data_IF_595374954357
#
_entry.id   IF_595374954357
#
_cell.length_a   1.000
_cell.length_b   1.000
_cell.length_c   1.000
_cell.angle_alpha   90.00
_cell.angle_beta   90.00
_cell.angle_gamma   90.00
#
_symmetry.space_group_name_H-M   'P 1'
#
loop_
_entity.id
_entity.type
_entity.pdbx_description
1 polymer ?
#
# COMPACT_ATOMS: atom_id res chain seq x y z
N UNK A 1 25.11 31.47 -66.38
CA UNK A 1 25.49 31.93 -64.60
C UNK A 1 24.08 31.93 -64.13
N UNK A 2 23.89 30.76 -63.48
CA UNK A 2 22.92 30.22 -62.71
C UNK A 2 23.08 30.01 -61.38
N UNK A 3 22.28 30.88 -60.69
CA UNK A 3 22.71 30.61 -58.64
C UNK A 3 21.71 29.83 -58.10
N UNK A 4 22.62 28.62 -57.91
CA UNK A 4 21.44 27.78 -57.10
C UNK A 4 21.30 27.99 -55.74
N UNK A 5 20.22 28.45 -55.26
CA UNK A 5 20.30 29.11 -54.05
C UNK A 5 19.38 27.74 -52.67
N UNK A 6 20.19 27.29 -53.27
CA UNK A 6 20.20 26.36 -51.29
C UNK A 6 19.03 26.10 -50.33
N UNK A 7 18.23 26.28 -50.47
CA UNK A 7 16.92 26.44 -49.12
C UNK A 7 17.87 25.35 -47.92
N UNK A 8 18.25 25.72 -47.21
CA UNK A 8 18.70 24.85 -45.73
C UNK A 8 17.46 24.38 -44.75
N UNK A 9 17.09 23.82 -44.55
CA UNK A 9 15.54 23.70 -43.67
C UNK A 9 16.70 23.00 -42.58
N UNK A 10 16.35 23.90 -41.34
CA UNK A 10 16.80 23.61 -40.29
C UNK A 10 15.57 23.22 -39.14
N UNK A 11 15.81 21.86 -39.08
CA UNK A 11 15.32 20.70 -38.29
C UNK A 11 15.53 21.08 -36.81
N UNK A 12 14.70 22.08 -36.56
CA UNK A 12 14.81 22.25 -35.07
C UNK A 12 14.50 21.42 -34.22
N UNK A 13 15.25 19.98 -33.90
CA UNK A 13 15.18 19.26 -32.71
C UNK A 13 15.14 19.55 -31.48
N UNK A 14 13.23 19.85 -31.09
CA UNK A 14 13.24 20.18 -29.39
C UNK A 14 13.65 18.66 -29.08
N UNK A 15 14.73 18.46 -27.85
CA UNK A 15 14.76 17.89 -27.30
C UNK A 15 13.64 17.80 -25.92
N UNK A 16 12.87 16.68 -26.24
CA UNK A 16 12.13 16.38 -25.29
C UNK A 16 12.95 15.78 -24.32
N UNK A 17 12.85 17.35 -23.55
CA UNK A 17 13.21 17.37 -21.97
C UNK A 17 11.99 15.67 -20.84
N UNK A 18 12.48 14.62 -21.22
CA UNK A 18 11.87 13.89 -19.80
C UNK A 18 12.34 13.99 -18.57
N UNK A 19 11.27 14.94 -18.09
CA UNK A 19 11.57 15.42 -16.80
C UNK A 19 11.08 14.00 -16.29
N UNK A 20 12.22 12.99 -15.47
CA UNK A 20 12.06 12.12 -15.08
C UNK A 20 11.43 12.98 -13.58
N UNK A 21 10.12 12.45 -13.47
CA UNK A 21 10.03 12.64 -12.55
C UNK A 21 10.76 11.51 -11.22
N UNK A 22 11.43 12.33 -10.75
CA UNK A 22 12.42 12.01 -9.44
C UNK A 22 10.98 10.99 -8.59
N UNK A 23 11.24 9.97 -8.70
CA UNK A 23 10.46 9.31 -7.44
C UNK A 23 11.08 8.97 -6.16
N UNK A 24 11.53 10.32 -5.70
CA UNK A 24 11.99 10.74 -4.70
C UNK A 24 10.70 10.94 -3.50
N UNK A 25 9.78 10.61 -3.52
CA UNK A 25 8.90 10.65 -2.71
C UNK A 25 8.60 8.52 -2.02
N UNK A 26 9.93 9.31 -0.67
CA UNK A 26 10.06 7.77 0.27
C UNK A 26 8.74 7.20 0.61
N UNK A 27 8.68 5.89 0.52
CA UNK A 27 7.28 5.38 1.04
C UNK A 27 7.51 5.23 2.43
N UNK A 28 6.84 5.93 3.41
CA UNK A 28 6.77 6.56 4.29
C UNK A 28 5.98 5.64 5.69
N UNK A 29 6.85 4.89 6.25
CA UNK A 29 6.21 4.20 7.56
C UNK A 29 5.85 5.11 8.88
N UNK A 30 5.23 5.08 9.34
CA UNK A 30 4.54 5.78 11.04
C UNK A 30 4.65 4.81 11.70
N UNK A 31 5.49 4.69 13.32
CA UNK A 31 4.91 3.73 14.16
C UNK A 31 4.21 4.67 15.17
N UNK A 32 3.16 4.35 16.05
CA UNK A 32 2.63 5.06 17.18
C UNK A 32 2.79 4.14 18.22
N UNK A 33 2.42 4.08 19.72
CA UNK A 33 2.38 3.14 20.66
C UNK A 33 1.09 3.99 21.73
N UNK A 34 0.36 3.23 21.81
CA UNK A 34 -0.92 4.58 21.86
C UNK A 34 -0.99 5.81 21.20
N UNK A 35 -1.22 6.75 21.75
CA UNK A 35 -1.14 7.81 20.67
C UNK A 35 -0.17 8.54 20.43
N UNK A 36 0.55 8.10 21.21
CA UNK A 36 2.24 8.90 21.03
C UNK A 36 3.33 8.64 19.68
N UNK A 37 3.36 9.18 18.63
CA UNK A 37 4.62 8.84 17.58
C UNK A 37 5.68 8.56 18.74
N UNK A 38 5.76 7.32 17.53
CA UNK A 38 7.59 6.69 18.47
C UNK A 38 8.36 6.64 16.89
N UNK A 39 7.93 6.74 16.26
CA UNK A 39 8.87 6.93 14.64
C UNK A 39 8.28 7.27 13.28
N UNK A 40 9.03 7.56 12.91
CA UNK A 40 8.82 8.60 11.26
C UNK A 40 10.08 8.20 10.85
N UNK A 41 9.87 6.75 9.80
CA UNK A 41 10.70 7.21 8.93
C UNK A 41 10.50 6.81 7.43
N UNK A 42 11.14 7.27 6.28
CA UNK A 42 11.21 7.03 4.86
C UNK A 42 12.06 6.10 4.38
N UNK A 43 11.93 5.04 3.82
CA UNK A 43 12.32 4.29 3.28
C UNK A 43 12.77 4.18 1.58
N UNK A 44 13.93 4.35 1.07
CA UNK A 44 14.37 4.63 -0.35
C UNK A 44 13.69 3.42 -1.04
N UNK A 45 13.04 3.96 -2.36
CA UNK A 45 12.38 3.01 -2.95
C UNK A 45 13.55 2.66 -4.68
N UNK A 46 13.79 1.38 -4.37
CA UNK A 46 14.38 0.79 -5.51
C UNK A 46 13.26 0.14 -6.66
N UNK A 47 13.94 0.65 -7.83
CA UNK A 47 13.05 0.40 -9.11
C UNK A 47 14.16 -0.79 -9.43
N UNK A 48 12.89 -1.58 -9.97
CA UNK A 48 13.44 -3.22 -10.01
C UNK A 48 12.70 -3.30 -11.72
N UNK A 49 13.00 -2.40 -12.25
CA UNK A 49 12.61 -2.31 -13.75
C UNK A 49 11.13 -3.24 -14.26
N UNK A 50 10.66 -4.16 -13.19
CA UNK A 50 9.30 -4.24 -13.01
C UNK A 50 8.14 -3.73 -12.35
N UNK A 51 8.45 -3.18 -11.13
CA UNK A 51 7.96 -2.57 -10.26
C UNK A 51 8.87 -2.00 -8.97
N UNK A 52 8.44 -1.82 -8.05
CA UNK A 52 9.05 -1.20 -7.15
C UNK A 52 9.61 -1.92 -5.86
N UNK A 53 10.88 -1.90 -5.03
CA UNK A 53 10.62 -2.56 -3.86
C UNK A 53 11.56 -1.84 -2.86
N UNK A 54 11.07 -1.81 -1.38
CA UNK A 54 11.91 -1.17 -0.45
C UNK A 54 12.68 -2.50 0.49
N UNK A 55 13.59 -1.95 0.58
CA UNK A 55 14.69 -2.76 1.29
C UNK A 55 14.18 -2.64 2.77
N UNK A 56 14.45 -4.65 3.25
CA UNK A 56 14.31 -4.92 4.61
C UNK A 56 14.71 -3.62 5.74
N UNK A 57 13.75 -3.16 6.65
CA UNK A 57 13.95 -2.36 7.57
C UNK A 57 14.20 -3.12 9.06
N UNK A 58 14.81 -3.03 10.29
CA UNK A 58 14.54 -3.21 11.40
C UNK A 58 14.49 -1.56 12.17
N UNK A 59 13.63 -1.92 13.21
CA UNK A 59 13.12 -0.42 13.91
C UNK A 59 13.02 -0.63 15.41
N UNK A 60 13.70 -0.41 16.37
CA UNK A 60 13.83 -0.50 17.28
C UNK A 60 13.17 0.88 18.39
N UNK A 61 12.20 1.34 18.33
CA UNK A 61 11.14 2.20 19.11
C UNK A 61 11.09 1.86 20.51
N UNK A 62 11.31 2.78 21.38
CA UNK A 62 11.18 2.53 22.73
C UNK A 62 10.25 1.63 22.91
N UNK A 63 10.01 -0.01 23.78
CA UNK A 63 9.04 -0.74 24.07
C UNK A 63 8.68 -1.47 22.72
N UNK A 64 8.92 -1.07 21.75
CA UNK A 64 8.90 -2.44 20.89
C UNK A 64 10.41 -2.95 19.59
N UNK A 65 10.07 -4.03 18.95
CA UNK A 65 11.05 -4.07 17.58
C UNK A 65 10.37 -4.39 16.69
N UNK A 66 10.26 -3.36 14.91
CA UNK A 66 9.60 -3.98 14.26
C UNK A 66 10.64 -4.10 13.61
N UNK A 67 9.97 -4.76 12.21
CA UNK A 67 10.78 -5.54 10.98
C UNK A 67 9.79 -5.40 10.22
N UNK A 68 9.69 -4.70 9.38
CA UNK A 68 8.96 -4.42 7.82
C UNK A 68 10.09 -5.22 6.39
N UNK A 69 9.04 -6.00 6.07
CA UNK A 69 9.86 -6.95 5.21
C UNK A 69 9.43 -7.29 3.95
N UNK A 70 9.87 -7.60 2.84
CA UNK A 70 9.10 -8.40 1.41
C UNK A 70 7.87 -6.98 0.45
N UNK A 71 8.03 -5.56 1.34
CA UNK A 71 7.81 -4.58 0.82
C UNK A 71 7.80 -4.31 -0.72
N UNK A 72 6.41 -4.93 -1.80
CA UNK A 72 6.50 -4.66 -3.00
C UNK A 72 5.38 -3.52 -3.34
N UNK A 73 5.63 -2.82 -4.25
CA UNK A 73 5.34 -1.74 -4.86
C UNK A 73 4.95 -1.13 -6.74
N UNK A 74 3.60 -1.31 -7.02
CA UNK A 74 3.81 -1.18 -8.47
C UNK A 74 3.03 0.38 -9.06
N UNK A 75 3.67 0.24 -10.12
CA UNK A 75 3.30 1.54 -10.92
C UNK A 75 1.43 1.33 -10.78
N UNK A 76 0.68 0.55 -10.78
CA UNK A 76 -0.66 0.59 -11.08
C UNK A 76 -0.95 0.44 -9.74
N UNK A 77 -1.13 1.66 -8.71
CA UNK A 77 -1.00 1.92 -6.89
C UNK A 77 -1.71 0.62 -6.51
N UNK A 78 -0.32 -0.16 -6.13
CA UNK A 78 -0.92 -0.98 -5.41
C UNK A 78 0.10 -1.30 -3.79
N UNK A 79 0.20 -1.87 -3.00
CA UNK A 79 1.38 -2.10 -1.59
C UNK A 79 1.36 -3.17 -1.05
N UNK A 80 2.18 -4.17 -1.19
CA UNK A 80 2.65 -5.77 0.04
C UNK A 80 3.54 -5.17 0.80
N UNK A 81 2.93 -5.84 2.10
CA UNK A 81 3.88 -5.38 2.93
C UNK A 81 3.85 -6.47 4.04
N UNK A 82 4.92 -6.84 4.60
CA UNK A 82 5.23 -7.96 5.67
C UNK A 82 5.56 -7.20 6.79
N UNK A 83 4.97 -7.74 8.35
CA UNK A 83 5.76 -6.46 9.22
C UNK A 83 5.12 -7.67 10.58
N UNK A 84 6.60 -7.61 11.58
CA UNK A 84 6.73 -8.03 12.71
C UNK A 84 6.65 -7.15 13.86
N UNK A 85 5.85 -7.19 14.88
CA UNK A 85 6.11 -6.28 15.70
C UNK A 85 5.85 -7.07 17.13
N UNK A 86 7.39 -6.71 17.97
CA UNK A 86 7.51 -7.74 18.98
C UNK A 86 7.41 -6.58 20.21
N UNK A 87 6.35 -6.87 21.29
CA UNK A 87 6.39 -6.27 22.74
C UNK A 87 7.40 -6.37 23.35
N UNK A 88 8.34 -5.36 23.42
CA UNK A 88 9.20 -5.69 24.53
C UNK A 88 8.94 -4.97 26.08
N UNK A 89 7.86 -4.79 25.96
CA UNK A 89 7.53 -3.94 27.57
C UNK A 89 6.61 -5.41 28.32
N UNK A 90 6.66 -5.21 29.69
CA UNK A 90 6.35 -5.83 30.56
C UNK A 90 4.79 -5.93 30.64
N UNK A 91 3.91 -5.00 29.56
CA UNK A 91 2.73 -5.01 29.64
C UNK A 91 1.76 -4.67 28.44
N UNK A 92 0.84 -4.69 28.31
CA UNK A 92 -0.31 -4.71 27.21
C UNK A 92 -0.34 -3.65 26.65
N UNK A 93 0.43 -3.52 25.50
CA UNK A 93 0.63 -2.13 24.01
C UNK A 93 -0.44 -1.69 23.42
N UNK A 94 -0.73 -1.14 22.53
CA UNK A 94 -1.47 -0.69 21.82
C UNK A 94 -0.56 -0.02 20.63
N UNK A 95 -0.46 -0.47 19.23
CA UNK A 95 0.21 -0.17 17.94
C UNK A 95 -0.35 0.14 17.02
N UNK A 96 -0.21 1.23 16.75
CA UNK A 96 -0.03 1.56 15.22
C UNK A 96 0.82 1.69 14.00
N UNK A 97 0.92 1.09 12.78
CA UNK A 97 1.69 0.99 11.70
C UNK A 97 1.02 1.61 10.53
N UNK A 98 2.13 2.91 9.85
CA UNK A 98 1.03 3.34 8.72
C UNK A 98 2.02 3.12 7.68
N UNK A 99 2.05 2.41 6.46
CA UNK A 99 2.75 2.41 5.26
C UNK A 99 2.19 3.14 4.19
N UNK A 100 2.55 4.53 3.97
CA UNK A 100 2.08 5.38 2.92
C UNK A 100 3.14 4.80 1.63
N UNK A 101 2.45 5.13 0.72
CA UNK A 101 2.72 4.93 -0.63
C UNK A 101 2.20 6.47 -1.59
N UNK A 102 3.13 7.45 -2.09
CA UNK A 102 2.73 8.49 -2.60
C UNK A 102 2.43 7.95 -4.27
N UNK A 103 1.53 8.15 -4.38
CA UNK A 103 0.87 8.16 -5.70
C UNK A 103 1.04 9.54 -7.18
N UNK A 104 1.49 8.81 -8.45
CA UNK A 104 1.33 9.78 -9.55
C UNK A 104 1.24 8.77 -10.66
N UNK A 105 0.39 9.04 -11.78
CA UNK A 105 -0.61 10.58 -11.74
C UNK A 105 -2.11 10.20 -10.62
N UNK A 106 -2.22 11.05 -10.14
CA UNK A 106 -3.86 11.16 -9.46
C UNK A 106 -4.85 10.46 -10.08
N UNK A 107 -5.40 9.42 -9.27
CA UNK A 107 -6.85 9.06 -9.69
C UNK A 107 -7.75 9.70 -9.52
N UNK A 108 -8.65 10.39 -10.36
CA UNK A 108 -9.41 11.70 -10.34
C UNK A 108 -11.18 10.70 -11.05
N UNK A 109 -11.29 9.85 -11.28
CA UNK A 109 -12.78 9.53 -11.80
C UNK A 109 -12.80 8.22 -10.96
N UNK A 110 -12.98 8.48 -9.76
CA UNK A 110 -13.52 7.21 -8.93
C UNK A 110 -12.06 5.96 -9.06
N UNK A 111 -12.71 5.11 -7.93
CA UNK A 111 -11.08 4.07 -7.75
C UNK A 111 -12.13 2.61 -7.51
N UNK A 112 -11.83 2.01 -8.16
CA UNK A 112 -11.84 0.45 -7.31
C UNK A 112 -10.61 0.07 -6.32
N UNK A 113 -11.33 -0.48 -5.19
CA UNK A 113 -10.26 -0.84 -4.02
C UNK A 113 -10.13 -2.78 -3.92
N UNK A 114 -9.60 -3.14 -3.26
CA UNK A 114 -9.00 -4.04 -2.73
C UNK A 114 -8.44 -4.37 -1.96
N UNK A 115 -8.26 -5.13 -1.03
CA UNK A 115 -6.78 -5.74 0.22
C UNK A 115 -7.45 -7.07 0.82
N UNK A 116 -5.76 -7.82 1.40
CA UNK A 116 -6.07 -8.75 2.33
C UNK A 116 -4.98 -8.61 3.18
N UNK A 117 -5.37 -9.20 4.12
CA UNK A 117 -4.26 -9.22 5.22
C UNK A 117 -4.49 -10.63 5.78
N UNK A 118 -3.36 -11.33 6.63
CA UNK A 118 -2.94 -11.88 7.54
C UNK A 118 -2.31 -11.77 8.57
N UNK A 119 -3.10 -11.72 9.65
CA UNK A 119 -2.42 -11.94 11.09
C UNK A 119 -2.22 -13.18 11.80
N UNK A 120 -0.91 -12.92 12.59
CA UNK A 120 -0.47 -13.81 12.89
C UNK A 120 0.24 -13.21 14.92
N UNK A 121 0.04 -14.52 15.24
CA UNK A 121 0.19 -14.19 16.49
C UNK A 121 1.37 -15.33 17.56
N UNK A 122 2.49 -15.11 17.95
CA UNK A 122 3.29 -16.40 18.45
C UNK A 122 3.31 -15.72 19.98
N UNK A 123 3.50 -16.40 21.38
CA UNK A 123 4.13 -16.12 22.34
C UNK A 123 5.48 -16.35 22.52
N UNK A 124 5.79 -15.29 22.21
CA UNK A 124 7.21 -15.33 21.86
C UNK A 124 8.24 -15.37 23.40
N UNK A 125 7.27 -14.36 24.32
CA UNK A 125 8.17 -14.77 26.04
C UNK A 125 7.91 -16.28 26.90
N UNK A 126 7.52 -17.09 26.06
CA UNK A 126 6.77 -18.62 26.72
C UNK A 126 6.10 -18.50 28.27
N UNK A 127 5.08 -17.24 28.28
CA UNK A 127 5.06 -17.22 29.88
C UNK A 127 3.11 -18.24 29.05
N UNK A 128 2.62 -18.42 28.20
CA UNK A 128 1.62 -19.30 27.55
C UNK A 128 -0.10 -18.15 27.66
N UNK A 129 0.36 -16.80 27.49
CA UNK A 129 -0.72 -16.37 27.46
C UNK A 129 -0.02 -15.31 26.30
N UNK A 130 -0.42 -15.48 25.09
CA UNK A 130 -0.71 -14.31 24.30
C UNK A 130 -2.17 -13.55 23.38
N UNK A 131 -2.29 -12.75 22.96
CA UNK A 131 -3.55 -11.98 22.39
C UNK A 131 -2.56 -10.78 22.01
N UNK A 132 -3.76 -10.70 20.71
CA UNK A 132 -3.49 -9.84 19.69
C UNK A 132 -4.91 -9.36 19.44
N UNK A 133 -5.74 -8.59 19.39
CA UNK A 133 -6.95 -8.09 19.70
C UNK A 133 -7.03 -6.35 18.80
N UNK A 134 -7.96 -6.55 18.42
CA UNK A 134 -8.30 -4.82 18.00
C UNK A 134 -8.53 -3.75 19.36
N UNK A 135 -8.47 -2.80 18.87
CA UNK A 135 -8.24 -1.70 19.99
C UNK A 135 -9.78 -1.49 21.13
N UNK A 136 -10.28 -1.69 20.23
CA UNK A 136 -12.32 -0.96 20.57
C UNK A 136 -13.03 -1.34 19.86
N UNK A 137 -14.56 -0.70 20.25
CA UNK A 137 -15.22 -0.57 19.27
C UNK A 137 -15.07 0.54 17.76
N UNK A 138 -15.44 0.35 16.72
CA UNK A 138 -15.42 1.23 15.69
C UNK A 138 -13.73 0.92 15.05
N UNK A 139 -12.92 0.26 15.78
CA UNK A 139 -11.94 -0.37 15.02
C UNK A 139 -11.90 -1.57 14.22
N UNK A 140 -10.77 -1.39 13.13
CA UNK A 140 -10.05 -2.58 12.86
C UNK A 140 -8.60 -3.01 12.78
N UNK A 141 -8.20 -4.71 12.75
CA UNK A 141 -6.51 -4.61 13.05
C UNK A 141 -6.02 -4.08 11.64
N UNK A 142 -6.71 -4.10 10.65
CA UNK A 142 -6.09 -3.41 9.10
C UNK A 142 -7.25 -2.68 8.44
N UNK A 143 -6.42 -1.56 7.51
CA UNK A 143 -7.10 -0.41 6.81
C UNK A 143 -6.32 -0.55 5.73
N UNK A 144 -7.23 -0.58 4.60
CA UNK A 144 -6.58 0.58 4.00
C UNK A 144 -6.86 2.02 3.59
N UNK A 145 -5.78 2.65 3.06
CA UNK A 145 -6.42 4.19 3.20
C UNK A 145 -5.65 4.60 1.44
N UNK A 146 -6.76 5.36 1.52
CA UNK A 146 -6.39 6.59 0.35
C UNK A 146 -6.53 8.22 0.92
N UNK A 147 -5.48 8.73 0.61
CA UNK A 147 -5.09 9.94 0.78
C UNK A 147 -4.82 10.54 2.38
N UNK A 148 -4.57 9.09 3.30
CA UNK A 148 -4.72 9.05 4.59
C UNK A 148 -6.35 8.77 5.57
N UNK A 149 -7.07 8.59 4.33
CA UNK A 149 -8.72 8.21 4.95
C UNK A 149 -8.52 6.49 5.22
N UNK A 150 -9.05 5.88 6.05
CA UNK A 150 -9.51 4.50 6.29
C UNK A 150 -10.59 4.50 4.85
N UNK A 151 -10.54 3.73 4.19
CA UNK A 151 -11.35 3.34 3.06
C UNK A 151 -11.82 1.81 3.43
N UNK A 152 -10.90 0.60 3.69
CA UNK A 152 -11.35 -0.41 3.61
C UNK A 152 -10.77 -1.23 4.91
N UNK A 153 -11.81 -1.33 5.93
CA UNK A 153 -11.39 -2.15 7.24
C UNK A 153 -11.18 -3.25 6.78
N UNK A 154 -10.76 -4.16 7.64
CA UNK A 154 -10.56 -5.99 7.74
C UNK A 154 -10.40 -6.35 9.01
N UNK A 155 -11.09 -7.66 9.59
CA UNK A 155 -10.95 -7.50 11.17
C UNK A 155 -11.28 -6.60 12.05
N UNK A 156 -12.59 -6.46 11.52
CA UNK A 156 -13.53 -5.04 12.40
C UNK A 156 -13.76 -5.67 13.91
N UNK A 157 -13.49 -5.22 14.81
CA UNK A 157 -13.73 -5.31 16.64
C UNK A 157 -15.67 -5.77 16.59
N UNK A 158 -15.66 -7.02 17.52
CA UNK A 158 -14.76 -7.44 18.43
C UNK A 158 -13.71 -8.35 17.21
N UNK A 159 -12.57 -8.31 17.43
CA UNK A 159 -11.45 -9.39 16.97
C UNK A 159 -10.57 -9.83 17.67
N UNK A 160 -9.99 -11.44 17.59
CA UNK A 160 -9.32 -11.62 18.49
C UNK A 160 -8.42 -13.06 18.43
N UNK A 161 -7.03 -13.17 18.38
CA UNK A 161 -5.89 -14.47 18.53
C UNK A 161 -5.90 -13.95 20.02
N UNK A 162 -5.77 -15.88 20.01
CA UNK A 162 -5.26 -15.91 21.64
C UNK A 162 -4.48 -17.53 21.28
N UNK A 163 -3.83 -17.41 22.01
CA UNK A 163 -2.42 -18.65 22.10
C UNK A 163 -2.58 -18.67 23.69
N UNK A 164 -2.87 -19.66 24.35
CA UNK A 164 -2.79 -20.18 25.80
C UNK A 164 -1.91 -21.27 25.98
N UNK A 165 -1.24 -21.05 25.33
CA UNK A 165 0.39 -22.18 25.77
C UNK A 165 1.58 -21.50 25.31
N UNK A 166 2.28 -22.17 26.24
CA UNK A 166 3.74 -21.55 25.32
C UNK A 166 4.52 -21.80 24.74
N UNK A 167 5.17 -21.14 23.90
CA UNK A 167 5.85 -21.23 22.43
C UNK A 167 4.88 -21.19 21.01
N UNK A 168 3.49 -21.18 21.64
CA UNK A 168 2.18 -21.70 21.04
C UNK A 168 2.49 -20.29 19.46
N UNK A 169 1.39 -20.16 18.52
CA UNK A 169 1.31 -19.52 17.44
C UNK A 169 -0.60 -19.64 17.23
N UNK A 170 -0.67 -18.78 16.24
CA UNK A 170 -2.13 -18.72 15.88
C UNK A 170 -2.18 -17.58 14.53
N UNK A 171 -2.76 -17.94 13.68
CA UNK A 171 -3.06 -16.92 12.93
C UNK A 171 -4.47 -16.93 12.05
N UNK A 172 -4.74 -15.91 11.03
CA UNK A 172 -6.11 -15.82 10.70
C UNK A 172 -5.89 -14.61 9.55
N UNK A 173 -7.02 -14.88 8.37
CA UNK A 173 -6.61 -14.14 7.37
C UNK A 173 -7.88 -13.54 6.34
N UNK A 174 -7.96 -12.44 5.98
CA UNK A 174 -9.20 -12.55 5.12
C UNK A 174 -8.78 -11.60 4.12
N UNK A 175 -9.95 -10.85 3.18
CA UNK A 175 -10.06 -9.94 1.96
C UNK A 175 -11.11 -9.37 1.74
N UNK A 176 -10.68 -8.65 1.02
CA UNK A 176 -12.57 -7.84 0.29
C UNK A 176 -11.74 -7.07 -0.89
N UNK A 177 -12.35 -7.44 -1.81
CA UNK A 177 -12.92 -6.85 -3.37
C UNK A 177 -11.63 -7.20 -4.32
N UNK A 178 -10.86 -8.54 -3.67
CA UNK A 178 -10.15 -9.39 -4.93
C UNK A 178 -10.94 -10.77 -4.94
N UNK A 179 -10.24 -11.49 -6.27
CA UNK A 179 -8.48 -11.06 -6.86
C UNK A 179 -8.45 -9.72 -8.08
N UNK A 180 -9.75 -9.25 -8.20
CA UNK A 180 -9.27 -7.71 -8.89
C UNK A 180 -10.39 -6.92 -7.79
N UNK A 181 -9.88 -5.63 -8.66
CA UNK A 181 -10.20 -4.51 -7.23
C UNK A 181 -11.96 -4.68 -7.74
N UNK A 182 -12.74 -5.09 -6.61
CA UNK A 182 -14.16 -4.77 -7.01
C UNK A 182 -14.85 -3.92 -6.00
N UNK A 183 -14.29 -3.33 -4.79
CA UNK A 183 -15.24 -2.48 -3.78
C UNK A 183 -14.96 -0.64 -4.28
N UNK A 184 -16.19 -0.42 -4.69
CA UNK A 184 -16.18 1.10 -5.32
C UNK A 184 -15.68 1.98 -4.11
N UNK A 185 -14.40 2.66 -4.22
CA UNK A 185 -13.02 3.76 -3.81
C UNK A 185 -13.48 5.26 -4.05
N UNK A 186 -13.13 5.79 -3.21
CA UNK A 186 -12.82 7.76 -3.34
C UNK A 186 -11.67 7.83 -4.36
N UNK A 187 -12.22 8.80 -5.00
CA UNK A 187 -10.47 9.10 -5.62
C UNK A 187 -8.93 9.17 -5.14
N UNK A 188 -8.30 9.00 -5.63
CA UNK A 188 -7.25 8.87 -4.78
C UNK A 188 -6.06 9.98 -5.48
N UNK A 189 -5.53 11.28 -4.87
CA UNK A 189 -5.21 12.03 -5.18
C UNK A 189 -3.80 12.36 -4.92
N UNK A 190 -3.37 11.89 -3.68
CA UNK A 190 -1.78 11.98 -2.89
C UNK A 190 -1.31 10.76 -2.73
N UNK A 191 -2.20 10.12 -2.58
CA UNK A 191 -1.34 8.42 -1.72
C UNK A 191 -2.20 7.49 -1.42
N UNK A 192 -1.42 6.39 -1.62
CA UNK A 192 -2.13 5.00 -1.06
C UNK A 192 -1.53 4.28 0.22
N UNK A 193 -2.52 3.57 1.21
CA UNK A 193 -1.44 2.94 1.94
C UNK A 193 -1.90 2.18 3.06
N UNK A 194 -1.62 1.47 4.14
CA UNK A 194 -2.11 0.38 5.57
C UNK A 194 -1.94 0.68 6.16
N UNK A 195 -2.82 0.72 6.92
CA UNK A 195 -2.64 0.55 8.56
C UNK A 195 -3.19 -0.56 9.30
N UNK A 196 -1.80 -1.02 10.03
CA UNK A 196 -2.57 -2.02 11.21
C UNK A 196 -2.81 -1.34 12.49
N UNK A 197 -3.44 -1.51 13.25
CA UNK A 197 -3.97 -0.61 14.44
C UNK A 197 -4.49 -2.13 15.94
N UNK A 198 -3.91 -2.46 16.79
CA UNK A 198 -4.21 -3.30 17.57
C UNK A 198 -3.57 -3.24 18.66
N UNK A 199 -3.80 -4.23 20.23
CA UNK A 199 -2.99 -4.52 21.02
C UNK A 199 -2.50 -5.39 21.04
N UNK A 200 -1.17 -5.99 21.41
CA UNK A 200 -0.38 -6.67 21.64
C UNK A 200 0.05 -7.14 23.54
N UNK A 201 0.01 -8.32 23.62
CA UNK A 201 0.34 -9.24 25.23
C UNK A 201 2.16 -8.75 25.28
N UNK A 202 2.72 -8.59 26.51
CA UNK A 202 3.61 -7.94 26.91
C UNK A 202 4.75 -9.37 26.64
N UNK A 203 5.74 -8.81 25.55
CA UNK A 203 6.73 -10.06 25.26
C UNK A 203 6.23 -10.58 23.93
N UNK A 204 5.01 -10.42 23.67
CA UNK A 204 4.64 -11.25 22.59
C UNK A 204 4.67 -10.67 21.17
N UNK A 205 4.72 -11.51 20.34
CA UNK A 205 4.78 -10.81 18.52
C UNK A 205 3.82 -11.17 17.56
N UNK A 206 3.16 -10.05 17.08
CA UNK A 206 2.56 -10.08 16.20
C UNK A 206 3.12 -10.18 15.05
N UNK A 207 2.68 -10.79 13.82
CA UNK A 207 3.13 -10.41 11.98
C UNK A 207 1.74 -10.27 11.31
N UNK A 208 2.18 -9.33 10.66
CA UNK A 208 1.28 -8.97 9.07
C UNK A 208 1.65 -9.17 7.85
N UNK A 209 0.65 -9.71 6.86
CA UNK A 209 1.10 -10.01 5.77
C UNK A 209 0.18 -9.37 5.10
N UNK A 210 -0.04 -8.13 4.23
CA UNK A 210 -1.05 -7.16 4.02
C UNK A 210 -0.78 -7.18 2.54
N UNK A 211 -1.78 -6.93 2.02
CA UNK A 211 -2.29 -6.25 0.16
C UNK A 211 -2.94 -5.43 0.59
N UNK A 212 -2.71 -3.97 -0.37
CA UNK A 212 -3.98 -2.95 -0.76
C UNK A 212 -3.64 -2.15 -2.20
N UNK A 213 -4.88 -2.59 -3.08
CA UNK A 213 -5.11 -1.97 -4.17
C UNK A 213 -6.07 -1.16 -4.79
N UNK A 214 -5.87 -0.22 -5.53
CA UNK A 214 -6.63 1.09 -5.78
C UNK A 214 -5.99 0.91 -7.52
N UNK A 215 -7.48 0.85 -8.10
CA UNK A 215 -7.29 1.01 -9.49
C UNK A 215 -8.50 1.71 -10.16
N UNK A 216 -7.75 2.76 -11.18
CA UNK A 216 -8.98 3.91 -11.76
C UNK A 216 -9.83 2.77 -12.30
N UNK A 217 -11.31 3.88 -12.59
CA UNK A 217 -12.77 3.17 -13.30
C UNK A 217 -12.22 3.98 -14.45
N UNK A 218 -12.50 2.94 -15.54
CA UNK A 218 -12.06 3.20 -17.31
C UNK A 218 -13.51 4.28 -17.36
N UNK A 219 -13.10 5.80 -17.94
CA UNK A 219 -14.71 7.07 -18.16
C UNK A 219 -15.13 6.00 -19.79
N UNK A 220 -16.50 5.84 -18.88
CA UNK A 220 -17.51 5.41 -20.10
C UNK A 220 -16.81 5.85 -21.57
N UNK A 221 -16.65 6.81 -21.74
CA UNK A 221 -15.89 7.84 -23.11
C UNK A 221 -14.62 7.57 -23.62
N UNK A 222 -13.88 6.73 -23.31
CA UNK A 222 -13.27 6.16 -23.46
C UNK A 222 -13.14 4.76 -24.87
N UNK A 223 -14.54 4.10 -23.98
CA UNK A 223 -14.85 2.72 -24.53
C UNK A 223 -16.22 3.55 -25.69
N UNK A 224 -16.44 4.26 -25.60
CA UNK A 224 -17.17 5.15 -26.75
C UNK A 224 -16.79 5.42 -28.22
N UNK A 225 -15.39 6.12 -27.79
CA UNK A 225 -14.15 6.13 -28.66
C UNK A 225 -13.26 5.32 -29.20
N UNK A 226 -13.45 4.37 -29.03
CA UNK A 226 -13.41 3.39 -29.30
C UNK A 226 -13.46 2.47 -29.76
N UNK A 227 -15.25 2.58 -30.14
CA UNK A 227 -16.35 2.00 -30.31
C UNK A 227 -16.50 2.88 -31.99
N UNK A 228 -16.49 4.09 -31.83
CA UNK A 228 -16.77 5.07 -32.89
C UNK A 228 -15.53 4.92 -33.71
N UNK A 229 -14.07 4.95 -33.30
CA UNK A 229 -13.17 4.73 -34.30
C UNK A 229 -12.79 3.51 -34.90
N UNK A 230 -13.19 2.27 -33.95
CA UNK A 230 -13.50 1.14 -34.85
C UNK A 230 -14.50 1.15 -36.02
N UNK A 231 -15.42 1.31 -36.05
CA UNK A 231 -17.15 1.62 -36.40
C UNK A 231 -16.13 2.62 -37.93
N UNK A 232 -15.64 3.72 -38.18
CA UNK A 232 -14.67 4.34 -38.67
C UNK A 232 -13.64 3.90 -39.55
N UNK A 233 -12.46 2.97 -39.43
CA UNK A 233 -12.00 2.14 -39.89
C UNK A 233 -12.98 0.90 -40.38
N UNK A 234 -13.89 0.49 -39.91
CA UNK A 234 -14.65 -0.36 -40.84
C UNK A 234 -14.89 -0.05 -41.99
N UNK A 235 -15.49 0.82 -42.21
CA UNK A 235 -16.31 1.70 -43.18
C UNK A 235 -15.25 2.16 -43.86
N UNK A 236 -14.47 2.67 -43.25
CA UNK A 236 -12.94 2.84 -44.47
C UNK A 236 -12.13 1.53 -45.43
N UNK A 237 -12.86 0.53 -44.75
CA UNK A 237 -12.14 -0.53 -45.14
C UNK A 237 -13.07 -1.17 -46.65
N UNK A 238 -14.15 -0.47 -46.65
CA UNK A 238 -14.99 -1.37 -47.36
C UNK A 238 -15.03 -0.21 -48.81
N UNK A 239 -14.29 1.11 -48.47
CA UNK A 239 -14.52 1.51 -50.33
C UNK A 239 -13.11 1.44 -50.69
#
# INVERSE_FOLDING_TARGET
>A
MQKSRSFGVWLCILPLLASSVSWASMFDIQFWNGSTPRGDWAAPIIDTGSGYKVNDVTYWPLGATIHAYDITLDADPFISASVDVVNNTPLTQTYTLIFTLPISPAITTGSRIGGSTQGGLTDANFDGIGTLSTVGPGTALYYGLIDGVDVLPLFPHPNSLSVPFQGGSASQSTSAGLPGPTIPGPNALTSIGIKHQFTLTAGDRATFTSFFVVQAVPEPGSLGLLAIGGLIMAFRRRR
#
